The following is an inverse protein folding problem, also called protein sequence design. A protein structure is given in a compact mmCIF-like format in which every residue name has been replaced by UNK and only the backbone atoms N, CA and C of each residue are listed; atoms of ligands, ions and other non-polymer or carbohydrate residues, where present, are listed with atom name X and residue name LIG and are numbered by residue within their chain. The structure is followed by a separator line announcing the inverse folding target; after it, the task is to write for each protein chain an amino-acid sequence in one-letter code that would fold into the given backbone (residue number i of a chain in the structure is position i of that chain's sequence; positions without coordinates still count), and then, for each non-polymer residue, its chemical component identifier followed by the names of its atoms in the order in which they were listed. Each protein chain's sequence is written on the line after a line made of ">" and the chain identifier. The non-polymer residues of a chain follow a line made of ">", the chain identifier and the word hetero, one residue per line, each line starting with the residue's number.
data_IF_070569654912
#
_entry.id   IF_070569654912
#
_cell.length_a   1.000
_cell.length_b   1.000
_cell.length_c   1.000
_cell.angle_alpha   90.00
_cell.angle_beta   90.00
_cell.angle_gamma   90.00
#
_symmetry.space_group_name_H-M   'P 1'
#
loop_
_entity.id
_entity.type
_entity.pdbx_description
1 polymer ?
#
# COMPACT_ATOMS: atom_id res chain seq x y z
N UNK A 1 -2.84 -0.58 -10.40
CA UNK A 1 -3.38 0.90 -9.74
C UNK A 1 -5.01 0.12 -9.26
N UNK A 2 -5.48 0.12 -8.11
CA UNK A 2 -6.61 -0.07 -7.57
C UNK A 2 -7.25 0.87 -6.95
N UNK A 3 -8.66 1.02 -7.19
CA UNK A 3 -9.47 1.99 -6.67
C UNK A 3 -10.31 1.25 -5.39
N UNK A 4 -10.31 1.40 -4.16
CA UNK A 4 -10.45 1.20 -3.18
C UNK A 4 -11.26 2.40 -2.45
N UNK A 5 -12.47 2.53 -1.94
CA UNK A 5 -13.04 3.92 -1.03
C UNK A 5 -12.77 5.27 -1.61
N UNK A 6 -13.26 5.43 -3.26
CA UNK A 6 -12.83 6.53 -4.07
C UNK A 6 -11.60 7.08 -4.05
N UNK A 7 -10.56 5.86 -3.51
CA UNK A 7 -8.59 6.16 -3.63
C UNK A 7 -8.45 5.81 -4.36
N UNK A 8 -6.85 5.93 -5.19
CA UNK A 8 -6.37 5.25 -6.12
C UNK A 8 -5.26 4.83 -5.55
N UNK A 9 -4.89 3.20 -5.34
CA UNK A 9 -3.57 2.77 -4.45
C UNK A 9 -2.87 2.32 -5.23
N UNK A 10 -1.73 2.29 -5.44
CA UNK A 10 -0.50 1.96 -6.58
C UNK A 10 0.59 2.03 -6.21
N UNK A 11 1.71 1.11 -6.60
CA UNK A 11 3.12 1.12 -5.97
C UNK A 11 3.52 2.48 -6.44
N UNK A 12 4.70 3.16 -5.92
CA UNK A 12 5.04 4.50 -5.64
C UNK A 12 6.52 3.74 -5.42
N UNK A 13 7.54 4.67 -6.04
CA UNK A 13 8.65 5.04 -5.28
C UNK A 13 9.10 6.35 -5.04
N UNK A 14 9.43 6.06 -4.07
CA UNK A 14 10.13 7.90 -3.48
C UNK A 14 11.70 7.96 -3.76
N UNK A 15 12.26 7.52 -4.86
CA UNK A 15 13.94 7.48 -5.06
C UNK A 15 14.72 6.21 -4.54
N UNK A 16 13.75 6.08 -2.75
CA UNK A 16 14.96 4.55 -3.13
C UNK A 16 13.92 3.05 -2.13
N UNK A 17 12.10 3.50 -1.87
CA UNK A 17 12.04 2.32 -1.33
C UNK A 17 10.65 2.15 -2.26
N UNK A 18 10.21 1.13 -2.65
CA UNK A 18 8.74 0.91 -3.71
C UNK A 18 7.77 0.30 -2.51
N UNK A 19 6.79 1.40 -2.08
CA UNK A 19 6.01 0.84 -1.62
C UNK A 19 4.32 1.32 -2.21
N UNK A 20 3.40 0.62 -1.26
CA UNK A 20 2.12 1.47 -1.42
C UNK A 20 1.82 3.04 -1.14
N UNK A 21 1.19 3.21 -2.03
CA UNK A 21 0.97 4.96 -2.22
C UNK A 21 -0.37 4.64 -2.26
N UNK A 22 -1.18 5.85 -1.56
CA UNK A 22 -2.27 6.22 -1.97
C UNK A 22 -2.46 7.85 -2.89
N UNK A 23 -3.76 7.97 -3.39
CA UNK A 23 -4.09 9.28 -4.62
C UNK A 23 -5.58 9.63 -3.81
N UNK A 24 -5.67 10.42 -3.10
CA UNK A 24 -6.63 11.00 -2.73
C UNK A 24 -7.61 12.16 -3.73
N UNK A 25 -8.36 11.61 -4.24
CA UNK A 25 -8.63 13.24 -5.61
C UNK A 25 -9.52 13.82 -5.08
N UNK A 26 -9.89 14.07 -4.05
CA UNK A 26 -10.72 14.98 -3.31
C UNK A 26 -9.40 16.10 -2.45
N UNK A 27 -8.74 15.42 -2.00
CA UNK A 27 -7.69 16.16 -1.54
C UNK A 27 -6.66 16.78 -3.09
N UNK A 28 -6.49 15.87 -3.72
CA UNK A 28 -5.67 16.41 -5.07
C UNK A 28 -4.09 15.91 -4.26
N UNK A 29 -3.97 14.78 -3.53
CA UNK A 29 -2.84 14.57 -2.58
C UNK A 29 -2.18 13.09 -2.80
N UNK A 30 -1.07 13.04 -3.10
CA UNK A 30 -0.27 11.53 -3.21
C UNK A 30 0.78 11.06 -1.90
N UNK A 31 0.50 10.16 -1.05
CA UNK A 31 0.86 9.80 -0.05
C UNK A 31 1.02 8.06 0.27
N UNK A 32 2.78 8.13 0.61
CA UNK A 32 3.00 7.24 1.41
C UNK A 32 1.99 6.36 2.16
N UNK A 33 1.61 4.98 2.39
CA UNK A 33 0.74 4.18 3.28
C UNK A 33 1.99 3.55 4.14
N UNK A 34 2.11 4.66 5.13
CA UNK A 34 3.32 3.64 6.30
C UNK A 34 2.69 2.74 6.74
N UNK A 35 1.44 2.38 6.52
CA UNK A 35 1.08 0.96 7.43
C UNK A 35 1.12 0.25 6.85
N UNK A 36 1.43 -0.05 5.57
CA UNK A 36 1.53 -0.88 4.89
C UNK A 36 3.29 -1.43 4.64
N UNK A 37 3.80 -0.81 4.91
CA UNK A 37 5.38 -0.93 5.25
C UNK A 37 5.43 -2.25 5.37
N UNK A 38 5.66 -3.66 5.53
CA UNK A 38 6.36 -4.86 5.92
C UNK A 38 7.68 -4.85 5.91
N UNK A 39 8.53 -4.75 5.52
CA UNK A 39 9.93 -4.71 4.93
C UNK A 39 10.32 -4.06 5.94
N UNK A 40 10.13 -2.81 6.87
CA UNK A 40 10.96 -1.87 7.45
C UNK A 40 11.91 -1.01 7.25
N UNK A 41 12.87 -0.91 7.91
CA UNK A 41 13.58 0.32 7.47
C UNK A 41 14.98 0.13 6.51
N UNK A 42 14.40 0.52 5.45
CA UNK A 42 15.73 0.57 4.23
C UNK A 42 15.20 -0.14 3.07
N UNK A 43 14.89 -1.57 3.50
CA UNK A 43 13.98 -2.48 2.34
C UNK A 43 12.68 -1.73 1.70
N UNK A 44 12.03 -2.24 0.55
CA UNK A 44 11.10 -2.06 0.10
C UNK A 44 9.64 -3.43 0.53
N UNK A 45 8.64 -3.11 0.34
CA UNK A 45 7.46 -4.19 0.75
C UNK A 45 7.20 -4.98 -0.96
N UNK A 46 7.50 -3.81 -1.82
CA UNK A 46 7.44 -4.47 -3.36
C UNK A 46 5.93 -4.91 -3.14
N UNK A 47 4.89 -4.21 -3.18
CA UNK A 47 3.68 -4.29 -3.30
C UNK A 47 2.97 -4.66 -4.53
N UNK A 48 2.75 -5.98 -5.02
CA UNK A 48 2.62 -6.25 -6.58
C UNK A 48 1.20 -6.87 -6.61
N UNK A 49 0.49 -7.27 -7.80
CA UNK A 49 -0.73 -8.29 -7.98
C UNK A 49 -1.94 -7.89 -7.36
N UNK A 50 -1.80 -6.73 -6.49
CA UNK A 50 -3.09 -5.92 -6.20
C UNK A 50 -4.24 -6.08 -6.61
N UNK A 51 -5.30 -6.43 -5.35
CA UNK A 51 -6.71 -6.65 -5.43
C UNK A 51 -7.65 -5.78 -4.38
N UNK A 52 -8.69 -5.26 -4.62
CA UNK A 52 -9.55 -4.61 -3.97
C UNK A 52 -10.82 -5.39 -3.42
N UNK A 53 -10.88 -5.48 -2.73
CA UNK A 53 -12.05 -6.69 -2.16
C UNK A 53 -12.63 -6.68 -0.54
N UNK A 54 -13.82 -6.18 -0.70
CA UNK A 54 -14.59 -6.48 0.22
C UNK A 54 -14.44 -5.09 1.46
N UNK A 55 -14.11 -3.99 0.82
CA UNK A 55 -13.40 -2.83 1.89
C UNK A 55 -11.80 -2.82 2.07
N UNK A 56 -11.28 -3.42 1.65
CA UNK A 56 -9.84 -4.20 1.58
C UNK A 56 -8.67 -4.05 0.26
N UNK A 57 -7.90 -3.56 1.04
CA UNK A 57 -6.70 -4.42 -0.47
C UNK A 57 -6.10 -5.41 0.28
N UNK A 58 -5.48 -6.19 -0.55
CA UNK A 58 -4.58 -7.60 -0.86
C UNK A 58 -3.79 -6.98 -1.76
N UNK A 59 -2.55 -7.45 -1.64
CA UNK A 59 -1.31 -7.54 -2.31
C UNK A 59 -0.11 -8.17 -2.04
N UNK A 60 0.90 -8.91 -2.54
CA UNK A 60 2.08 -9.99 -2.60
C UNK A 60 3.33 -8.71 -2.39
N UNK A 61 3.73 -8.78 -1.16
CA UNK A 61 4.73 -8.24 -0.62
C UNK A 61 5.92 -8.65 0.00
N UNK A 62 7.01 -8.19 -0.06
CA UNK A 62 8.11 -8.78 0.84
C UNK A 62 8.39 -8.13 2.15
N UNK A 63 8.49 -9.19 3.19
CA UNK A 63 8.58 -8.21 4.14
C UNK A 63 10.36 -8.14 4.92
N UNK A 64 10.83 -8.15 3.89
CA UNK A 64 12.34 -7.91 4.78
C UNK A 64 13.22 -9.92 4.41
N UNK A 65 12.26 -11.01 4.68
CA UNK A 65 12.47 -12.37 4.80
C UNK A 65 11.57 -13.04 3.50
N UNK A 66 10.63 -13.07 3.03
CA UNK A 66 9.97 -13.48 2.44
C UNK A 66 8.60 -13.03 1.48
N UNK A 67 8.10 -13.39 0.61
CA UNK A 67 7.00 -12.81 0.07
C UNK A 67 5.60 -13.71 0.07
N UNK A 68 5.05 -12.55 0.77
CA UNK A 68 3.50 -13.14 1.59
C UNK A 68 2.74 -12.55 0.96
N UNK A 69 1.37 -12.31 1.04
CA UNK A 69 0.12 -11.97 0.96
C UNK A 69 -0.22 -10.98 1.74
N UNK A 70 -0.51 -9.60 1.71
CA UNK A 70 -0.78 -8.75 2.94
C UNK A 70 -1.97 -8.39 2.13
N UNK A 71 -2.92 -8.16 3.52
CA UNK A 71 -3.89 -7.56 3.60
C UNK A 71 -3.51 -5.78 4.30
N UNK A 72 -4.36 -4.70 3.51
CA UNK A 72 -4.67 -3.60 3.94
C UNK A 72 -6.04 -3.13 3.98
N UNK A 73 -6.01 -2.75 5.73
CA UNK A 73 -7.03 -2.14 6.01
C UNK A 73 -7.36 -0.41 5.79
N UNK A 74 -8.03 0.08 4.59
CA UNK A 74 -8.11 1.91 4.42
C UNK A 74 -8.64 2.25 5.61
N UNK A 75 -10.19 1.80 6.56
CA UNK A 75 -10.73 2.45 7.62
C UNK A 75 -10.35 1.76 8.56
N UNK A 76 -9.05 1.18 9.41
CA UNK A 76 -8.20 1.24 10.14
C UNK A 76 -7.59 2.66 10.97
N UNK A 77 -8.65 2.94 11.29
CA UNK A 77 -8.69 4.74 12.40
C UNK A 77 -8.27 4.15 13.67
N UNK A 78 -7.02 3.60 13.59
CA UNK A 78 -6.75 3.43 14.94
C UNK A 78 -6.30 4.47 15.81
N UNK A 79 -7.33 5.09 16.37
CA UNK A 79 -7.40 5.57 17.84
C UNK A 79 -6.32 5.20 19.05
#
# INVERSE_FOLDING_TARGET
>A
MHALDGKLYFRGNNGSQYELYVYDPDAGTTTKVASADKSGSGDSTYPTDMHALDGKLYFNGYDGSEFELYVYFPDDLTV
#
